data_IF_251069189052
#
_entry.id   IF_251069189052
#
_cell.length_a   1.000
_cell.length_b   1.000
_cell.length_c   1.000
_cell.angle_alpha   90.00
_cell.angle_beta   90.00
_cell.angle_gamma   90.00
#
_symmetry.space_group_name_H-M   'P 1'
#
loop_
_entity.id
_entity.type
_entity.pdbx_description
1 polymer ?
#
# COMPACT_ATOMS: atom_id res chain seq x y z
N UNK A 1 10.41 12.47 2.44
CA UNK A 1 9.19 12.75 3.07
C UNK A 1 8.37 13.69 2.80
N UNK A 2 8.78 14.92 2.62
CA UNK A 2 7.99 16.04 2.34
C UNK A 2 7.25 15.61 0.62
N UNK A 3 8.09 15.47 -0.01
CA UNK A 3 7.57 15.41 -1.54
C UNK A 3 6.77 13.73 -1.69
N UNK A 4 6.78 13.28 -0.99
CA UNK A 4 5.88 11.96 -0.58
C UNK A 4 4.91 12.60 -0.39
N UNK A 5 4.94 13.27 0.55
CA UNK A 5 3.81 14.00 1.30
C UNK A 5 3.00 14.47 0.43
N UNK A 6 3.43 15.02 -0.24
CA UNK A 6 2.92 16.48 -1.16
C UNK A 6 2.37 15.58 -2.59
N UNK A 7 2.59 14.50 -2.93
CA UNK A 7 1.81 13.53 -3.69
C UNK A 7 1.15 12.88 -3.56
N UNK A 8 0.72 11.88 -2.36
CA UNK A 8 0.27 11.68 -1.68
C UNK A 8 -1.47 12.40 -1.66
N UNK A 9 -1.23 13.66 -0.97
CA UNK A 9 -2.09 14.35 -0.86
C UNK A 9 -2.48 14.96 -2.06
N UNK A 10 -1.84 15.01 -2.89
CA UNK A 10 -2.41 15.23 -4.71
C UNK A 10 -3.09 14.14 -5.07
N UNK A 11 -3.13 12.79 -5.25
CA UNK A 11 -3.06 11.71 -5.53
C UNK A 11 -4.68 11.32 -4.86
N UNK A 12 -4.95 11.89 -3.52
CA UNK A 12 -6.09 11.61 -2.80
C UNK A 12 -6.97 12.91 -2.85
N UNK A 13 -6.67 13.32 -3.29
CA UNK A 13 -7.42 14.58 -3.73
C UNK A 13 -9.05 13.98 -4.06
N UNK A 14 -10.23 14.44 -3.38
CA UNK A 14 -11.39 14.54 -3.95
C UNK A 14 -11.43 12.78 -4.06
N UNK A 15 -10.91 12.32 -2.39
CA UNK A 15 -11.27 10.77 -2.63
C UNK A 15 -12.59 10.58 -1.55
N UNK A 16 -13.17 9.89 -1.77
CA UNK A 16 -14.40 9.96 -1.80
C UNK A 16 -14.75 8.60 -0.44
N UNK A 17 -14.16 7.60 -1.33
CA UNK A 17 -13.96 6.02 -0.64
C UNK A 17 -12.72 5.75 -0.96
N UNK A 18 -11.47 5.48 0.23
CA UNK A 18 -10.42 4.75 -0.28
C UNK A 18 -10.37 3.57 0.30
N UNK A 19 -9.77 2.97 -0.40
CA UNK A 19 -9.51 1.20 -0.07
C UNK A 19 -7.81 0.90 0.01
N UNK A 20 -7.78 0.66 1.42
CA UNK A 20 -5.84 0.09 1.54
C UNK A 20 -5.91 -1.11 1.57
N UNK A 21 -4.90 -1.68 0.58
CA UNK A 21 -4.56 -3.04 0.08
C UNK A 21 -3.06 -3.14 0.95
N UNK A 22 -2.70 -3.85 1.85
CA UNK A 22 -1.16 -4.32 2.38
C UNK A 22 -1.19 -5.54 2.23
N UNK A 23 0.00 -5.66 1.14
CA UNK A 23 0.56 -7.22 0.57
C UNK A 23 1.85 -7.14 1.69
N UNK A 24 2.04 -8.75 1.05
CA UNK A 24 3.27 -9.48 2.18
C UNK A 24 3.31 -10.41 2.53
N UNK A 25 4.24 -10.85 2.97
CA UNK A 25 4.39 -12.42 4.23
C UNK A 25 5.05 -11.95 5.29
N UNK A 26 4.44 -12.74 6.32
CA UNK A 26 4.90 -12.35 7.67
C UNK A 26 5.88 -13.46 8.24
N UNK A 27 6.32 -14.32 7.39
CA UNK A 27 7.26 -14.96 7.71
C UNK A 27 8.58 -14.74 7.29
N UNK A 28 9.00 -13.60 5.97
CA UNK A 28 9.61 -13.87 5.20
C UNK A 28 10.42 -12.50 5.38
N UNK A 29 10.87 -11.77 6.85
CA UNK A 29 11.31 -10.52 7.46
C UNK A 29 10.82 -8.96 6.87
N UNK A 30 11.12 -8.21 6.34
CA UNK A 30 10.26 -6.89 6.08
C UNK A 30 9.39 -7.21 4.68
N UNK A 31 9.52 -8.58 4.05
CA UNK A 31 7.93 -8.81 3.59
C UNK A 31 6.89 -8.62 3.86
N UNK A 32 6.37 -8.47 5.73
CA UNK A 32 5.80 -8.02 6.19
C UNK A 32 5.27 -6.24 6.14
N UNK A 33 5.86 -5.72 5.52
CA UNK A 33 6.11 -4.20 5.49
C UNK A 33 4.77 -3.23 5.14
N UNK A 34 4.06 -3.84 3.95
CA UNK A 34 2.77 -3.49 3.54
C UNK A 34 1.55 -3.74 4.33
N UNK A 35 2.06 -4.78 5.04
CA UNK A 35 0.50 -5.31 6.32
C UNK A 35 0.69 -4.79 7.35
N UNK A 36 1.85 -4.51 7.55
CA UNK A 36 2.22 -3.49 8.89
C UNK A 36 1.80 -1.93 9.02
N UNK A 37 1.96 -1.47 7.41
CA UNK A 37 1.53 -0.15 7.53
C UNK A 37 0.01 -0.15 7.29
N UNK A 38 -0.69 -1.03 6.36
CA UNK A 38 -2.17 -1.49 6.43
C UNK A 38 -3.09 -1.71 7.64
N UNK A 39 -2.79 -2.19 8.27
CA UNK A 39 -3.19 -2.69 10.05
C UNK A 39 -2.99 -1.31 10.77
N UNK A 40 -2.31 -0.29 10.60
CA UNK A 40 -1.64 0.49 11.55
C UNK A 40 -2.32 1.63 11.11
N UNK A 41 -3.04 1.95 9.19
CA UNK A 41 -3.70 2.56 8.85
C UNK A 41 -5.17 2.36 9.34
N UNK A 42 -5.78 1.47 9.66
CA UNK A 42 -6.85 0.54 10.16
C UNK A 42 -7.19 1.02 11.45
N UNK A 43 -6.11 0.88 12.41
CA UNK A 43 -6.34 1.00 13.89
C UNK A 43 -6.43 2.56 14.01
N UNK A 44 -5.64 3.75 13.67
CA UNK A 44 -5.51 4.61 13.92
C UNK A 44 -6.49 5.29 12.86
N UNK A 45 -6.86 5.35 11.63
CA UNK A 45 -8.09 5.72 11.05
C UNK A 45 -9.18 6.07 12.04
N UNK A 46 -10.06 7.57 12.41
CA UNK A 46 -10.96 7.32 13.01
C UNK A 46 -11.63 8.12 11.88
N UNK A 47 -13.25 7.24 11.69
CA UNK A 47 -14.18 8.21 10.79
C UNK A 47 -14.62 9.61 11.22
N UNK A 48 -14.52 9.79 10.25
CA UNK A 48 -15.39 11.73 10.78
C UNK A 48 -16.03 11.47 9.65
N UNK A 49 -17.12 12.50 10.11
CA UNK A 49 -18.07 12.65 8.58
C UNK A 49 -17.97 13.73 7.48
N UNK A 50 -16.70 14.48 7.26
CA UNK A 50 -16.00 14.78 6.39
C UNK A 50 -14.78 13.80 5.63
N UNK A 51 -14.93 12.95 6.33
CA UNK A 51 -13.32 11.99 5.67
C UNK A 51 -13.77 11.33 4.65
N UNK A 52 -13.04 10.52 3.85
CA UNK A 52 -13.62 9.60 2.90
C UNK A 52 -13.58 8.31 3.70
N UNK A 53 -14.70 7.58 3.37
CA UNK A 53 -14.94 6.10 3.53
C UNK A 53 -13.98 5.07 3.52
N UNK A 54 -13.02 4.78 4.44
CA UNK A 54 -11.89 4.08 4.50
C UNK A 54 -12.09 2.54 4.71
N UNK A 55 -11.79 1.40 4.19
CA UNK A 55 -11.80 -0.10 4.21
C UNK A 55 -10.63 -0.75 3.77
N UNK A 56 -9.91 -1.20 4.93
CA UNK A 56 -8.86 -1.99 4.90
C UNK A 56 -8.32 -3.49 4.05
N UNK A 57 -7.91 -3.96 3.49
CA UNK A 57 -7.92 -5.40 3.32
C UNK A 57 -6.63 -5.53 3.27
N UNK A 58 -6.34 -6.79 3.53
CA UNK A 58 -4.39 -7.98 3.91
C UNK A 58 -4.66 -8.90 3.23
N UNK A 59 -3.83 -8.25 1.64
CA UNK A 59 -3.47 -9.21 0.60
C UNK A 59 -3.14 -10.32 1.04
N UNK A 60 -1.90 -10.27 2.19
CA UNK A 60 -1.00 -11.59 2.19
C UNK A 60 -0.46 -11.98 1.18
N UNK A 61 0.23 -12.92 0.86
CA UNK A 61 1.07 -13.38 -0.52
C UNK A 61 -0.24 -13.73 -1.56
N UNK A 62 -1.79 -13.49 -2.01
CA UNK A 62 -2.29 -13.87 -2.49
C UNK A 62 -3.59 -12.47 -2.71
N UNK A 63 -3.02 -11.52 -2.98
CA UNK A 63 -4.04 -10.01 -2.96
C UNK A 63 -5.02 -10.01 -3.87
N UNK A 64 -4.81 -10.66 -4.85
CA UNK A 64 -5.38 -11.07 -6.15
C UNK A 64 -7.16 -11.70 -5.55
N UNK A 65 -6.95 -12.20 -4.41
CA UNK A 65 -8.25 -13.21 -4.26
C UNK A 65 -9.34 -11.77 -3.58
N UNK A 66 -8.70 -10.60 -3.62
CA UNK A 66 -9.36 -9.70 -2.68
C UNK A 66 -9.61 -8.72 -4.01
N UNK A 67 -9.96 -9.12 -4.62
CA UNK A 67 -10.83 -8.25 -6.47
C UNK A 67 -12.12 -7.91 -5.92
N UNK A 68 -12.87 -8.87 -5.77
CA UNK A 68 -14.34 -9.32 -5.65
C UNK A 68 -15.06 -8.31 -4.83
N UNK A 69 -13.78 -8.36 -3.34
CA UNK A 69 -14.39 -7.32 -2.24
C UNK A 69 -13.98 -5.78 -2.50
N UNK A 70 -12.77 -5.44 -3.12
CA UNK A 70 -12.58 -4.21 -3.45
C UNK A 70 -13.93 -4.15 -4.31
N UNK A 71 -13.47 -4.76 -5.46
CA UNK A 71 -14.67 -4.36 -6.28
C UNK A 71 -16.45 -4.17 -5.44
N UNK A 72 -16.98 -4.63 -5.00
CA UNK A 72 -18.00 -4.58 -4.18
C UNK A 72 -18.10 -3.10 -3.07
N UNK A 73 -16.66 -2.94 -2.23
CA UNK A 73 -16.73 -1.97 -1.90
C UNK A 73 -16.68 -0.29 -2.81
N UNK A 74 -16.64 -0.86 -4.26
CA UNK A 74 -16.27 0.24 -5.37
C UNK A 74 -15.60 1.78 -4.58
N UNK A 75 -14.29 1.76 -4.37
CA UNK A 75 -13.85 2.66 -3.99
C UNK A 75 -13.42 3.62 -5.22
N UNK A 76 -12.90 4.98 -4.52
CA UNK A 76 -12.78 5.89 -5.76
C UNK A 76 -11.25 6.19 -5.53
N UNK A 77 -10.24 5.24 -4.68
CA UNK A 77 -8.89 5.32 -4.81
C UNK A 77 -8.57 4.14 -4.33
N UNK A 78 -7.96 3.43 -4.81
CA UNK A 78 -6.72 2.00 -4.08
C UNK A 78 -5.45 2.14 -4.00
N UNK A 79 -5.26 2.17 -2.46
CA UNK A 79 -3.80 2.01 -2.12
C UNK A 79 -3.08 1.05 -1.68
N UNK A 80 -2.14 0.66 -2.80
CA UNK A 80 -1.83 -0.94 -2.37
C UNK A 80 -0.45 -0.20 -1.84
N UNK A 81 -0.08 -1.43 -1.02
CA UNK A 81 1.67 -1.33 0.34
C UNK A 81 1.86 -2.60 0.21
N UNK A 82 3.22 -2.66 -0.74
CA UNK A 82 4.40 -3.98 -0.36
C UNK A 82 5.26 -3.72 -0.28
N UNK A 83 6.45 -4.83 0.34
CA UNK A 83 7.62 -4.53 0.28
C UNK A 83 8.24 -4.90 -1.70
N UNK A 84 8.88 -3.28 -1.96
CA UNK A 84 9.44 -3.50 -3.04
C UNK A 84 11.21 -3.30 -3.39
N UNK A 85 11.85 -3.89 -4.33
CA UNK A 85 13.68 -4.00 -4.20
C UNK A 85 13.47 -2.38 -5.31
N UNK A 86 13.45 -1.28 -4.75
CA UNK A 86 13.82 -0.21 -5.35
C UNK A 86 15.33 0.56 -5.80
N UNK A 87 16.41 -0.81 -4.92
CA UNK A 87 17.87 -0.40 -5.54
C UNK A 87 17.92 0.78 -3.98
N UNK A 88 17.16 1.42 -3.27
CA UNK A 88 17.42 2.09 -2.54
C UNK A 88 17.93 1.74 -1.12
N UNK A 89 17.44 2.12 -0.17
CA UNK A 89 18.10 2.20 1.33
C UNK A 89 17.06 1.29 1.81
N UNK A 90 17.26 0.57 2.70
CA UNK A 90 16.25 0.37 3.47
C UNK A 90 15.29 1.08 3.99
N UNK A 91 13.94 0.46 4.15
CA UNK A 91 13.25 1.69 4.72
C UNK A 91 12.64 2.85 3.99
N UNK A 92 13.24 2.99 2.66
CA UNK A 92 13.04 4.24 1.70
C UNK A 92 11.22 3.70 1.07
N UNK A 93 10.78 4.64 0.64
CA UNK A 93 9.52 4.48 0.48
C UNK A 93 9.06 5.56 -0.82
N UNK A 94 8.78 5.38 -1.55
CA UNK A 94 8.43 5.35 -2.85
C UNK A 94 6.87 4.89 -3.73
N UNK A 95 6.92 6.22 -4.47
CA UNK A 95 5.47 5.78 -5.28
C UNK A 95 5.79 5.17 -6.78
N UNK A 96 4.80 3.79 -7.12
CA UNK A 96 5.64 3.31 -7.99
C UNK A 96 4.11 3.66 -9.01
N UNK A 97 4.09 4.38 -10.32
CA UNK A 97 3.50 4.23 -10.89
C UNK A 97 2.55 2.87 -12.11
N UNK A 98 1.87 2.71 -11.98
CA UNK A 98 0.86 1.12 -12.14
C UNK A 98 1.79 0.99 -13.24
N UNK A 99 2.23 1.47 -14.62
CA UNK A 99 3.01 1.26 -15.59
C UNK A 99 4.25 0.70 -15.53
N UNK A 100 4.49 0.86 -14.65
CA UNK A 100 5.96 0.27 -13.93
C UNK A 100 6.42 -1.16 -12.97
N UNK A 101 4.77 -1.50 -12.97
CA UNK A 101 4.67 -2.99 -11.86
C UNK A 101 4.73 -4.10 -13.35
N UNK A 102 6.00 -4.77 -12.84
CA UNK A 102 6.54 -6.15 -13.11
C UNK A 102 7.41 -5.93 -13.87
N UNK A 103 8.26 -4.48 -13.93
CA UNK A 103 9.81 -4.65 -14.28
C UNK A 103 10.77 -4.68 -13.34
N UNK A 104 10.70 -4.02 -12.09
CA UNK A 104 12.26 -5.08 -11.43
C UNK A 104 11.65 -4.46 -10.26
N UNK A 105 10.52 -3.99 -9.63
CA UNK A 105 10.31 -3.22 -8.51
C UNK A 105 10.13 -4.20 -7.16
N UNK A 106 8.97 -5.35 -7.48
CA UNK A 106 8.37 -5.93 -6.08
C UNK A 106 8.94 -7.40 -6.27
N UNK A 107 9.44 -7.76 -4.73
CA UNK A 107 10.01 -8.54 -4.18
C UNK A 107 9.92 -10.00 -4.54
N UNK A 108 8.51 -10.16 -4.24
CA UNK A 108 7.91 -11.77 -4.22
C UNK A 108 6.65 -11.41 -4.67
N UNK A 109 5.97 -10.43 -4.83
CA UNK A 109 4.42 -10.51 -5.21
C UNK A 109 4.12 -10.04 -6.98
N UNK A 110 5.15 -9.84 -7.13
CA UNK A 110 5.29 -8.55 -8.60
C UNK A 110 4.15 -9.13 -9.66
N UNK A 111 4.22 -10.51 -10.00
CA UNK A 111 3.08 -10.78 -10.82
C UNK A 111 1.51 -11.28 -10.24
N UNK A 112 1.26 -11.25 -9.03
CA UNK A 112 0.13 -11.48 -8.71
C UNK A 112 -0.62 -9.69 -8.71
N UNK A 113 0.47 -8.77 -7.99
CA UNK A 113 -0.18 -7.59 -8.09
C UNK A 113 -0.09 -6.57 -9.76
N UNK A 114 0.94 -7.52 -10.39
CA UNK A 114 0.68 -6.62 -11.81
C UNK A 114 -0.50 -7.26 -11.95
N UNK A 115 -0.95 -8.46 -12.27
CA UNK A 115 -1.86 -9.00 -12.79
C UNK A 115 -3.34 -8.42 -12.49
N UNK A 116 -3.14 -7.93 -10.82
CA UNK A 116 -4.74 -7.72 -10.26
C UNK A 116 -4.99 -6.22 -10.88
N UNK A 117 -3.45 -5.29 -10.51
CA UNK A 117 -3.70 -4.10 -11.16
C UNK A 117 -4.72 -3.32 -12.30
N UNK A 118 -3.99 -4.25 -13.12
CA UNK A 118 -4.62 -4.79 -14.55
C UNK A 118 -5.75 -4.55 -14.99
N UNK A 119 -6.18 -5.81 -14.25
CA UNK A 119 -7.66 -6.16 -13.85
C UNK A 119 -8.80 -5.28 -13.32
N UNK A 120 -8.08 -4.85 -12.32
CA UNK A 120 -9.13 -3.30 -11.57
C UNK A 120 -9.04 -2.65 -12.55
N UNK A 121 -7.51 -2.25 -12.98
CA UNK A 121 -7.60 -0.90 -14.31
C UNK A 121 -8.76 -0.69 -15.03
N UNK A 122 -8.80 -1.97 -15.94
CA UNK A 122 -9.57 -2.78 -17.06
C UNK A 122 -11.35 -2.71 -16.46
N UNK A 123 -11.38 -2.86 -15.56
CA UNK A 123 -12.81 -3.43 -15.20
C UNK A 123 -13.90 -1.86 -13.95
N UNK A 124 -12.72 -1.00 -13.77
CA UNK A 124 -13.21 0.32 -12.94
C UNK A 124 -12.77 2.02 -13.19
N UNK A 125 -13.73 2.31 -13.12
CA UNK A 125 -12.65 3.61 -13.00
C UNK A 125 -12.59 4.75 -12.35
N UNK A 126 -11.48 4.03 -11.33
CA UNK A 126 -11.01 4.34 -9.86
C UNK A 126 -9.09 4.87 -9.91
N UNK A 127 -8.51 5.43 -9.10
CA UNK A 127 -7.50 5.61 -9.11
C UNK A 127 -6.42 4.74 -8.07
N UNK A 128 -5.61 4.18 -8.62
CA UNK A 128 -4.50 3.07 -8.26
C UNK A 128 -3.32 3.98 -7.57
N UNK A 129 -2.67 3.96 -6.75
CA UNK A 129 -1.56 4.54 -5.86
C UNK A 129 -1.32 2.99 -5.41
N UNK A 130 0.45 3.16 -5.99
CA UNK A 130 1.32 2.15 -5.73
C UNK A 130 2.22 2.46 -4.78
N UNK A 131 2.50 1.66 -3.37
CA UNK A 131 3.51 2.29 -2.86
C UNK A 131 4.60 1.20 -2.56
N UNK A 132 5.96 1.18 -2.67
CA UNK A 132 6.68 0.47 -2.34
C UNK A 132 7.70 0.61 -0.91
N UNK A 133 8.51 -0.09 -0.20
CA UNK A 133 8.88 0.19 0.98
C UNK A 133 9.92 -0.99 0.45
N UNK A 134 11.31 -0.16 0.19
CA UNK A 134 12.56 -0.74 0.07
C UNK A 134 12.99 -1.66 1.38
N UNK A 135 13.09 -3.18 1.23
CA UNK A 135 13.55 -4.21 2.34
C UNK A 135 14.99 -4.30 2.96
N UNK A 136 15.08 -4.50 4.29
CA UNK A 136 16.64 -5.20 4.37
C UNK A 136 16.85 -5.95 4.20
N UNK A 137 15.58 -6.91 4.50
CA UNK A 137 15.88 -8.78 3.99
C UNK A 137 14.70 -9.19 4.25
N UNK A 138 14.20 -10.19 3.19
CA UNK A 138 13.51 -11.48 2.61
C UNK A 138 13.96 -12.62 3.36
N UNK A 139 14.37 -13.30 4.47
CA UNK A 139 15.14 -13.77 4.81
C UNK A 139 13.68 -15.05 5.72
N UNK A 140 13.28 -16.36 5.11
CA UNK A 140 12.44 -16.66 6.07
C UNK A 140 12.67 -17.14 7.43
N UNK A 141 11.78 -16.80 8.16
CA UNK A 141 12.11 -16.26 9.76
C UNK A 141 12.79 -15.54 10.50
N UNK A 142 13.42 -14.36 9.53
CA UNK A 142 13.63 -13.20 10.09
C UNK A 142 12.56 -12.33 10.70
N UNK A 143 12.85 -11.09 11.64
CA UNK A 143 12.02 -10.59 12.00
C UNK A 143 12.37 -9.47 11.28
N UNK A 144 10.70 -8.58 10.97
CA UNK A 144 11.19 -7.17 10.53
C UNK A 144 11.97 -5.93 11.06
N UNK A 145 12.96 -5.47 9.84
CA UNK A 145 14.02 -4.76 10.22
C UNK A 145 13.62 -3.78 11.08
N UNK A 146 14.42 -2.49 11.67
CA UNK A 146 14.32 -1.19 12.45
C UNK A 146 13.55 -0.16 11.79
N UNK A 147 14.28 -0.45 10.50
CA UNK A 147 14.14 0.73 9.22
C UNK A 147 13.22 0.38 8.33
N UNK A 148 12.57 -0.72 8.19
CA UNK A 148 11.18 -1.32 7.68
C UNK A 148 10.06 -0.76 8.40
N UNK A 149 9.84 -1.19 9.92
CA UNK A 149 9.11 -0.92 10.51
C UNK A 149 9.11 0.73 11.13
N UNK A 150 9.86 1.28 11.11
CA UNK A 150 10.05 2.91 11.17
C UNK A 150 9.26 3.22 9.63
N UNK A 151 9.75 2.77 9.15
CA UNK A 151 9.04 3.06 7.23
C UNK A 151 7.54 2.91 7.51
N UNK A 152 7.30 1.72 7.47
CA UNK A 152 5.96 1.31 7.78
C UNK A 152 4.96 2.55 8.61
N UNK A 153 5.64 2.73 9.93
CA UNK A 153 4.71 3.95 10.61
C UNK A 153 4.76 5.02 10.10
N UNK A 154 6.12 5.57 9.66
CA UNK A 154 5.74 7.20 9.08
C UNK A 154 4.74 6.73 8.33
N UNK A 155 4.93 5.96 7.05
CA UNK A 155 4.02 6.02 5.82
C UNK A 155 2.66 5.56 6.37
N UNK A 156 1.70 5.20 7.35
CA UNK A 156 0.20 4.68 7.86
C UNK A 156 0.15 5.88 8.70
N UNK A 157 1.19 6.91 9.26
CA UNK A 157 0.81 8.09 10.31
C UNK A 157 0.56 9.38 9.27
N UNK A 158 1.37 9.21 7.79
CA UNK A 158 0.99 10.26 7.16
C UNK A 158 -0.23 9.98 6.32
N UNK A 159 -0.64 8.53 5.55
CA UNK A 159 -1.43 8.67 4.83
C UNK A 159 -3.14 8.87 6.00
N UNK A 160 -2.99 8.25 7.08
CA UNK A 160 -3.84 9.34 8.02
C UNK A 160 -4.37 10.06 8.66
N UNK A 161 -2.87 11.39 8.42
CA UNK A 161 -2.75 12.69 8.60
C UNK A 161 -3.93 13.44 7.29
N UNK A 162 -3.54 12.57 6.11
CA UNK A 162 -4.32 13.27 4.81
C UNK A 162 -5.86 12.72 4.59
N UNK A 163 -6.51 11.57 5.30
CA UNK A 163 -7.66 11.11 5.29
C UNK A 163 -8.05 11.96 6.09
N UNK A 164 -7.63 12.23 7.54
CA UNK A 164 -8.41 13.29 8.46
C UNK A 164 -8.49 14.17 8.01
N UNK A 165 -7.69 15.27 7.16
CA UNK A 165 -8.14 16.01 7.13
C UNK A 165 -8.58 16.40 5.22
N UNK A 166 -9.00 15.91 4.93
CA UNK A 166 -9.37 15.45 3.54
C UNK A 166 -11.29 16.33 3.81
#
# INVERSE_FOLDING_TARGET
MQKLKMQLKQKLENAGKVAVLGVGSELRGDDVAGIMAAERIEKFSRPKTTAPELKVFIGHTAPENLTGEIKKFRPTHLIIIDAADLDGQPGEIVLIEPENVGGTSFCTHSLPTKVMTDYLLQSFNFQIIIIGIQPKTLAVGALPSKEVTAAAKLLSETIVKILNKA
#
